data_IF_513357400445
#
_entry.id   IF_513357400445
#
_cell.length_a   1.000
_cell.length_b   1.000
_cell.length_c   1.000
_cell.angle_alpha   90.00
_cell.angle_beta   90.00
_cell.angle_gamma   90.00
#
_symmetry.space_group_name_H-M   'P 1'
#
loop_
_entity.id
_entity.type
_entity.pdbx_description
1 polymer ?
#
# COMPACT_ATOMS: atom_id res chain seq x y z
N UNK A 1 13.44 -24.01 -16.55
CA UNK A 1 13.46 -22.76 -15.13
C UNK A 1 14.64 -22.34 -15.56
N UNK A 2 14.95 -21.67 -15.57
CA UNK A 2 16.04 -20.68 -16.01
C UNK A 2 15.72 -18.89 -16.25
N UNK A 3 14.50 -18.53 -15.42
CA UNK A 3 14.82 -17.03 -15.50
C UNK A 3 14.74 -16.30 -14.27
N UNK A 4 15.36 -16.96 -12.95
CA UNK A 4 15.32 -16.32 -11.45
C UNK A 4 16.97 -16.18 -11.70
N UNK A 5 17.82 -15.92 -12.33
CA UNK A 5 19.61 -16.06 -12.15
C UNK A 5 19.99 -14.69 -12.50
N UNK A 6 19.23 -13.61 -13.09
CA UNK A 6 19.97 -12.24 -13.52
C UNK A 6 19.73 -11.21 -12.80
N UNK A 7 19.44 -11.32 -11.24
CA UNK A 7 18.72 -10.28 -10.22
C UNK A 7 20.29 -10.00 -9.83
N UNK A 8 20.91 -8.77 -10.37
CA UNK A 8 22.21 -8.28 -9.85
C UNK A 8 21.87 -7.67 -8.20
N UNK A 9 22.83 -8.09 -7.18
CA UNK A 9 22.62 -7.79 -5.81
C UNK A 9 22.29 -6.01 -5.53
N UNK A 10 21.61 -5.34 -5.72
CA UNK A 10 20.92 -4.20 -5.92
C UNK A 10 20.81 -3.94 -6.85
N UNK A 11 19.83 -4.26 -7.24
CA UNK A 11 19.06 -3.50 -8.87
C UNK A 11 17.94 -2.82 -8.33
N UNK A 12 17.83 -1.67 -8.26
CA UNK A 12 17.20 -0.89 -8.33
C UNK A 12 15.67 -1.00 -8.79
N UNK A 13 15.92 -1.87 -9.83
CA UNK A 13 14.47 -1.88 -10.52
C UNK A 13 13.87 -2.66 -9.75
N UNK A 14 14.13 -3.75 -8.91
CA UNK A 14 13.60 -4.23 -7.89
C UNK A 14 12.13 -3.46 -7.30
N UNK A 15 12.28 -2.22 -7.07
CA UNK A 15 11.20 -1.51 -6.18
C UNK A 15 10.37 -0.74 -7.30
N UNK A 16 10.40 -0.70 -8.42
CA UNK A 16 9.60 -0.06 -9.18
C UNK A 16 8.25 -0.88 -9.72
N UNK A 17 7.52 -2.14 -9.10
CA UNK A 17 6.34 -2.19 -8.92
C UNK A 17 5.36 -1.55 -7.66
N UNK A 18 6.53 -1.41 -6.82
CA UNK A 18 5.95 -0.69 -5.88
C UNK A 18 5.67 0.63 -5.75
N UNK A 19 6.86 1.35 -6.22
CA UNK A 19 6.70 2.82 -6.94
C UNK A 19 5.34 3.37 -7.87
N UNK A 20 5.67 2.36 -8.87
CA UNK A 20 4.80 2.45 -9.79
C UNK A 20 3.14 2.39 -9.39
N UNK A 21 3.00 1.29 -8.47
CA UNK A 21 1.73 0.97 -7.32
C UNK A 21 1.03 2.65 -6.74
N UNK A 22 2.23 3.33 -6.08
CA UNK A 22 2.54 4.54 -5.18
C UNK A 22 1.94 5.51 -5.97
N UNK A 23 2.21 5.33 -7.10
CA UNK A 23 2.19 6.69 -8.75
C UNK A 23 0.62 6.34 -8.64
N UNK A 24 0.31 5.56 -9.02
CA UNK A 24 -1.13 5.27 -9.41
C UNK A 24 -2.15 5.44 -8.71
N UNK A 25 -1.88 4.77 -7.33
CA UNK A 25 -3.05 5.22 -6.03
C UNK A 25 -2.80 7.07 -6.06
N UNK A 26 -1.64 7.60 -5.71
CA UNK A 26 -1.50 8.98 -5.61
C UNK A 26 -2.42 9.52 -6.58
N UNK A 27 -2.29 9.18 -7.74
CA UNK A 27 -3.47 9.95 -8.89
C UNK A 27 -4.65 9.88 -8.43
N UNK A 28 -5.06 8.33 -8.50
CA UNK A 28 -6.47 8.13 -7.81
C UNK A 28 -7.20 8.24 -6.44
N UNK A 29 -5.87 8.55 -5.65
CA UNK A 29 -6.44 9.38 -4.48
C UNK A 29 -6.68 10.83 -5.01
N UNK A 30 -6.23 11.67 -5.72
CA UNK A 30 -6.40 13.22 -6.37
C UNK A 30 -7.39 13.00 -6.94
N UNK A 31 -7.87 11.87 -7.97
CA UNK A 31 -9.93 11.86 -7.92
C UNK A 31 -10.61 11.81 -7.24
N UNK A 32 -10.24 10.52 -6.22
CA UNK A 32 -11.02 10.58 -5.38
C UNK A 32 -11.86 11.78 -4.77
N UNK A 33 -10.30 12.84 -4.20
CA UNK A 33 -10.50 13.97 -3.23
C UNK A 33 -11.40 15.09 -4.20
N UNK A 34 -11.11 15.23 -5.66
CA UNK A 34 -11.54 15.80 -6.99
C UNK A 34 -13.17 15.44 -6.34
N UNK A 35 -13.96 14.25 -6.85
CA UNK A 35 -15.09 13.32 -6.78
C UNK A 35 -15.97 13.99 -5.28
N UNK A 36 -14.89 14.09 -4.52
CA UNK A 36 -15.54 14.31 -2.82
C UNK A 36 -16.05 15.56 -3.25
N UNK A 37 -15.60 16.63 -3.73
CA UNK A 37 -15.68 18.13 -3.79
C UNK A 37 -17.27 18.53 -4.50
N UNK A 38 -17.33 17.60 -5.23
CA UNK A 38 -18.60 17.18 -5.96
C UNK A 38 -19.79 16.48 -6.06
N UNK A 39 -19.62 16.17 -4.47
CA UNK A 39 -20.86 15.59 -3.38
C UNK A 39 -21.76 16.38 -3.50
N UNK A 40 -23.41 15.71 -3.41
CA UNK A 40 -24.13 16.38 -2.64
C UNK A 40 -24.61 16.26 -1.21
N UNK A 41 -24.03 16.57 -0.12
CA UNK A 41 -23.86 17.39 1.03
C UNK A 41 -25.23 17.25 1.96
N UNK A 42 -26.38 17.35 0.66
CA UNK A 42 -27.39 17.02 1.28
C UNK A 42 -28.17 16.25 1.46
N UNK A 43 -27.53 14.92 0.30
CA UNK A 43 -27.77 13.39 0.50
C UNK A 43 -26.81 12.48 1.37
N UNK A 44 -27.64 12.00 2.28
CA UNK A 44 -27.12 11.67 3.36
C UNK A 44 -26.29 10.18 3.07
N UNK A 45 -27.05 9.30 2.11
CA UNK A 45 -26.09 7.93 1.51
C UNK A 45 -24.81 8.67 0.83
N UNK A 46 -25.07 9.37 0.06
CA UNK A 46 -23.27 10.16 -0.55
C UNK A 46 -22.51 10.32 0.58
N UNK A 47 -22.99 11.22 1.65
CA UNK A 47 -21.93 11.07 2.87
C UNK A 47 -21.86 9.79 2.93
N UNK A 48 -22.23 8.76 3.35
CA UNK A 48 -22.16 7.72 4.00
C UNK A 48 -21.01 6.66 3.09
N UNK A 49 -21.75 7.06 1.87
CA UNK A 49 -20.90 6.37 0.70
C UNK A 49 -19.31 6.84 0.77
N UNK A 50 -18.76 8.06 0.62
CA UNK A 50 -17.64 8.48 1.05
C UNK A 50 -16.71 8.08 2.04
N UNK A 51 -17.65 8.09 3.26
CA UNK A 51 -17.21 7.75 4.28
C UNK A 51 -16.68 6.42 4.78
N UNK A 52 -17.82 5.24 3.85
CA UNK A 52 -17.46 3.94 3.67
C UNK A 52 -16.63 3.58 3.30
N UNK A 53 -15.98 4.02 1.54
CA UNK A 53 -14.90 4.15 0.99
C UNK A 53 -13.54 4.74 1.97
N UNK A 54 -13.63 5.50 2.73
CA UNK A 54 -12.46 6.33 3.59
C UNK A 54 -12.28 5.03 4.53
N UNK A 55 -12.99 4.95 5.36
CA UNK A 55 -13.07 3.49 5.97
C UNK A 55 -12.16 2.02 5.39
N UNK A 56 -12.92 1.87 4.69
CA UNK A 56 -12.35 0.49 3.97
C UNK A 56 -10.66 0.98 2.93
N UNK A 57 -10.97 1.99 2.84
CA UNK A 57 -9.00 2.53 2.27
C UNK A 57 -8.48 2.45 3.77
N UNK A 58 -8.29 2.63 4.99
CA UNK A 58 -7.47 2.34 6.07
C UNK A 58 -7.28 1.25 6.27
N UNK A 59 -8.31 0.32 6.27
CA UNK A 59 -8.28 -1.02 6.69
C UNK A 59 -7.84 -2.31 5.13
N UNK A 60 -7.72 -1.49 4.17
CA UNK A 60 -7.21 -2.15 3.51
C UNK A 60 -5.72 -2.25 3.57
N UNK A 61 -5.00 -1.56 4.19
CA UNK A 61 -3.41 -1.73 4.76
C UNK A 61 -3.09 -2.45 5.46
N UNK A 62 -4.23 -2.89 6.07
CA UNK A 62 -3.70 -4.46 7.27
C UNK A 62 -3.52 -5.29 6.93
N UNK A 63 -2.64 -6.45 6.60
CA UNK A 63 -2.20 -7.12 6.85
C UNK A 63 -2.73 -8.31 7.88
N UNK A 64 -3.99 -9.20 7.62
CA UNK A 64 -4.39 -10.16 8.74
C UNK A 64 -3.58 -11.29 9.19
N UNK A 65 -2.35 -11.60 8.39
CA UNK A 65 -1.29 -12.40 8.62
C UNK A 65 -0.10 -11.42 9.72
N UNK A 66 -0.14 -10.47 9.70
CA UNK A 66 0.86 -9.49 10.24
C UNK A 66 2.37 -9.16 9.02
N UNK A 67 3.08 -8.82 9.61
CA UNK A 67 4.32 -8.12 8.70
C UNK A 67 5.03 -9.47 9.34
N UNK A 68 5.41 -10.26 8.59
CA UNK A 68 6.67 -11.68 8.40
C UNK A 68 7.86 -11.29 9.55
N UNK A 69 8.41 -12.16 10.04
CA UNK A 69 9.54 -12.28 11.13
C UNK A 69 9.15 -11.65 12.36
N UNK A 70 9.84 -10.91 12.95
CA UNK A 70 9.23 -10.43 14.68
C UNK A 70 8.51 -9.61 14.33
N UNK A 71 7.87 -9.29 13.59
CA UNK A 71 6.70 -7.52 13.11
C UNK A 71 5.36 -8.93 13.46
N UNK A 72 4.83 -9.63 13.50
CA UNK A 72 3.60 -10.50 13.51
C UNK A 72 2.28 -9.49 14.17
N UNK A 73 2.87 -8.86 15.47
CA UNK A 73 1.88 -7.69 15.79
C UNK A 73 1.50 -6.47 15.05
N UNK A 74 2.37 -6.01 14.52
CA UNK A 74 2.32 -4.94 13.01
C UNK A 74 1.75 -5.32 11.89
N UNK A 75 0.05 -5.23 11.99
CA UNK A 75 -1.05 -5.23 10.69
C UNK A 75 -0.53 -4.35 10.10
N UNK A 76 -0.20 -3.09 9.80
CA UNK A 76 -0.25 -1.95 9.07
C UNK A 76 0.83 -2.23 8.19
N UNK A 77 0.65 -1.90 6.83
CA UNK A 77 1.84 -2.28 5.96
C UNK A 77 2.61 -1.09 5.27
N UNK A 78 1.85 -0.04 5.49
CA UNK A 78 2.92 1.23 5.15
C UNK A 78 2.72 1.95 6.33
N UNK A 79 2.65 1.61 7.82
CA UNK A 79 3.42 2.11 9.48
C UNK A 79 3.87 1.30 9.67
N UNK A 80 4.82 0.35 10.27
CA UNK A 80 5.32 0.14 11.38
C UNK A 80 6.57 0.94 12.17
N UNK A 81 6.32 0.97 13.68
CA UNK A 81 7.03 1.45 14.34
C UNK A 81 8.58 0.81 13.74
N UNK A 82 9.53 1.68 13.46
CA UNK A 82 11.41 0.92 13.31
C UNK A 82 11.64 0.65 15.14
N UNK A 83 12.13 -0.53 14.38
CA UNK A 83 13.21 -1.37 15.69
C UNK A 83 13.88 -0.62 16.29
N UNK A 84 14.86 0.43 15.46
CA UNK A 84 15.59 1.52 16.27
C UNK A 84 15.68 2.34 16.00
N UNK A 85 14.48 3.26 15.81
CA UNK A 85 13.89 4.74 15.98
C UNK A 85 12.63 5.36 16.06
N UNK A 86 11.83 5.24 17.04
CA UNK A 86 10.41 5.31 16.72
C UNK A 86 10.25 6.90 16.54
N UNK A 87 11.19 7.37 16.24
CA UNK A 87 10.49 8.73 15.86
C UNK A 87 11.01 9.36 14.12
N UNK A 88 11.45 8.11 13.41
CA UNK A 88 11.30 7.74 12.35
C UNK A 88 10.35 6.52 11.90
N UNK A 89 9.61 6.52 11.75
CA UNK A 89 8.41 6.00 10.74
C UNK A 89 8.80 5.97 9.63
N UNK A 90 9.76 4.60 9.02
CA UNK A 90 9.91 4.45 7.75
C UNK A 90 8.72 4.05 7.20
N UNK A 91 8.43 4.59 5.92
CA UNK A 91 7.50 3.85 5.35
C UNK A 91 7.90 2.10 4.79
N UNK A 92 6.96 1.21 4.66
CA UNK A 92 7.34 -0.29 4.98
C UNK A 92 9.02 -0.78 5.43
N UNK A 93 8.61 -0.28 6.46
CA UNK A 93 9.99 -0.90 7.64
C UNK A 93 10.31 -2.69 7.29
N UNK A 94 9.74 -3.74 6.62
CA UNK A 94 9.99 -4.66 6.27
C UNK A 94 11.01 -5.04 5.29
N UNK A 95 10.50 -3.71 4.26
CA UNK A 95 11.61 -4.10 2.80
C UNK A 95 12.90 -2.91 3.43
N UNK A 96 12.82 -1.90 4.29
CA UNK A 96 13.92 -1.04 4.98
C UNK A 96 14.94 -2.33 5.55
N UNK A 97 14.50 -3.29 6.39
CA UNK A 97 14.81 -4.25 7.13
C UNK A 97 15.40 -5.20 5.92
N UNK A 98 15.06 -5.85 5.08
CA UNK A 98 15.81 -6.59 4.22
C UNK A 98 16.54 -5.92 3.16
N UNK A 99 16.59 -4.82 3.02
CA UNK A 99 17.29 -4.16 2.49
C UNK A 99 18.96 -4.34 3.14
N UNK A 100 18.57 -3.91 4.58
CA UNK A 100 19.90 -3.73 5.67
C UNK A 100 19.97 -5.01 5.91
N UNK A 101 19.69 -6.30 5.58
CA UNK A 101 20.13 -7.42 6.00
C UNK A 101 21.12 -8.27 4.62
N UNK A 102 20.65 -7.19 3.43
CA UNK A 102 20.77 -7.84 2.01
C UNK A 102 19.99 -9.33 1.56
N UNK A 103 19.05 -9.41 2.04
CA UNK A 103 18.27 -10.53 1.47
C UNK A 103 17.48 -10.46 0.14
N UNK A 104 18.17 -10.60 -0.72
CA UNK A 104 17.52 -10.34 -1.70
C UNK A 104 16.17 -10.82 -2.48
N UNK A 105 15.69 -11.69 -1.76
CA UNK A 105 14.47 -12.98 -1.41
C UNK A 105 13.63 -12.51 -1.29
N UNK A 106 14.11 -12.12 0.23
CA UNK A 106 13.21 -11.09 0.74
C UNK A 106 12.76 -9.67 1.06
N UNK A 107 13.38 -8.97 -0.21
CA UNK A 107 13.01 -7.62 -0.64
C UNK A 107 12.12 -8.34 -1.64
N UNK A 108 12.20 -9.14 -2.86
CA UNK A 108 11.25 -9.10 -3.74
C UNK A 108 10.08 -9.77 -2.96
N UNK A 109 9.87 -10.36 -1.86
CA UNK A 109 8.91 -10.81 -1.46
C UNK A 109 7.53 -9.70 -0.77
N UNK A 110 8.77 -8.86 -0.08
CA UNK A 110 8.15 -7.50 0.89
C UNK A 110 7.76 -6.53 -0.04
N UNK A 111 8.04 -6.42 -1.46
CA UNK A 111 8.22 -5.56 -2.16
C UNK A 111 6.61 -5.99 -2.91
N UNK A 112 6.75 -7.41 -3.23
CA UNK A 112 5.28 -7.58 -4.07
C UNK A 112 4.15 -7.52 -2.97
N UNK A 113 4.43 -8.02 -1.38
CA UNK A 113 3.56 -7.75 -0.67
C UNK A 113 2.81 -6.61 -0.73
N UNK A 114 3.99 -5.36 -0.72
CA UNK A 114 3.79 -3.60 -0.16
C UNK A 114 2.65 -3.60 -1.38
N UNK A 115 3.41 -3.99 -3.21
CA UNK A 115 2.14 -3.30 -4.15
C UNK A 115 0.89 -4.35 -3.84
N UNK A 116 1.04 -5.44 -3.47
CA UNK A 116 -0.39 -6.06 -3.60
C UNK A 116 -1.48 -5.33 -2.78
N UNK A 117 -0.76 -4.92 -1.46
CA UNK A 117 -1.85 -3.99 -0.86
C UNK A 117 -2.42 -2.74 -1.44
N UNK A 118 -0.89 -2.01 -1.88
CA UNK A 118 -1.30 -0.65 -2.29
C UNK A 118 -2.27 -0.59 -3.49
N UNK A 119 -2.36 -1.38 -4.34
CA UNK A 119 -3.68 -1.82 -5.61
C UNK A 119 -4.45 -2.40 -5.01
N UNK A 120 -4.69 -2.94 -3.76
CA UNK A 120 -5.93 -2.92 -3.07
C UNK A 120 -6.85 -2.01 -2.16
N UNK A 121 -5.40 -1.16 -2.13
CA UNK A 121 -6.19 0.62 -1.46
C UNK A 121 -6.84 0.62 -3.11
N UNK A 122 -5.82 1.23 -3.75
CA UNK A 122 -5.88 1.75 -5.08
C UNK A 122 -7.62 1.40 -6.13
N UNK A 123 -7.82 0.38 -5.83
CA UNK A 123 -8.97 -0.61 -6.17
C UNK A 123 -10.34 -0.15 -5.34
N UNK A 124 -10.37 0.42 -4.17
CA UNK A 124 -11.09 0.58 -3.30
C UNK A 124 -11.59 2.00 -3.69
N UNK A 125 -10.51 3.18 -4.20
CA UNK A 125 -10.64 4.09 -4.55
C UNK A 125 -11.47 4.61 -5.61
N UNK A 126 -11.12 3.51 -6.47
CA UNK A 126 -11.99 3.49 -8.32
C UNK A 126 -13.10 3.38 -8.16
N UNK A 127 -13.86 1.97 -7.36
CA UNK A 127 -15.02 1.50 -7.37
C UNK A 127 -16.88 2.36 -7.65
N UNK A 128 -15.88 3.52 -7.39
CA UNK A 128 -17.52 4.94 -7.36
C UNK A 128 -17.72 5.04 -8.67
N UNK A 129 -17.00 4.53 -9.54
CA UNK A 129 -17.65 5.28 -10.92
C UNK A 129 -18.78 4.57 -11.39
N UNK A 130 -19.37 3.64 -10.85
CA UNK A 130 -20.21 2.19 -11.67
C UNK A 130 -21.27 2.40 -11.09
N UNK A 131 -22.03 3.46 -9.89
CA UNK A 131 -23.09 3.19 -9.02
C UNK A 131 -24.41 3.94 -9.32
N UNK A 132 -23.27 5.13 -10.09
CA UNK A 132 -24.52 6.47 -10.35
C UNK A 132 -24.63 6.97 -12.19
N UNK A 133 -23.82 6.34 -12.64
CA UNK A 133 -24.05 6.07 -14.03
C UNK A 133 -25.69 5.40 -14.56
#
# INVERSE_FOLDING_TARGET
MQAMNNLKPNDPTVLDPLRNAINDFGKTAEDFVARSKLMDRENPYEIRFYNDQLLQLERSFLNPLGQGGDHTDFKHIVFAPAKDNQYAASGFPTISDAIFNNNQTEIEYQVAIATYFVRGALSILKDFNNFFS
#
